data_IF_905562574067
#
_entry.id   IF_905562574067
#
_cell.length_a   1.000
_cell.length_b   1.000
_cell.length_c   1.000
_cell.angle_alpha   90.00
_cell.angle_beta   90.00
_cell.angle_gamma   90.00
#
_symmetry.space_group_name_H-M   'P 1'
#
loop_
_entity.id
_entity.type
_entity.pdbx_description
1 polymer ?
#
# COMPACT_ATOMS: atom_id res chain seq x y z
N UNK A 1 -6.39 7.23 -39.87
CA UNK A 1 -6.52 6.42 -38.85
C UNK A 1 -6.10 7.04 -38.02
N UNK A 2 -6.86 6.52 -36.98
CA UNK A 2 -6.48 6.74 -35.16
C UNK A 2 -5.54 5.88 -34.81
N UNK A 3 -4.79 6.99 -34.03
CA UNK A 3 -3.33 6.28 -33.19
C UNK A 3 -3.57 5.07 -32.11
N UNK A 4 -3.52 4.43 -32.48
CA UNK A 4 -3.44 2.93 -31.17
C UNK A 4 -3.57 3.64 -30.04
N UNK A 5 -2.90 4.58 -29.43
CA UNK A 5 -2.99 5.16 -28.40
C UNK A 5 -4.00 6.49 -27.58
N UNK A 6 -5.25 6.89 -29.09
CA UNK A 6 -5.91 7.48 -28.55
C UNK A 6 -7.06 6.84 -27.86
N UNK A 7 -7.59 7.41 -26.90
CA UNK A 7 -8.87 7.54 -25.93
C UNK A 7 -10.18 6.90 -26.62
N UNK A 8 -11.10 6.02 -26.42
CA UNK A 8 -12.66 5.34 -26.84
C UNK A 8 -12.88 5.89 -25.97
N UNK A 9 -14.12 5.98 -25.82
CA UNK A 9 -15.32 6.10 -24.97
C UNK A 9 -16.12 5.26 -24.16
N UNK A 10 -15.72 3.97 -24.88
CA UNK A 10 -16.08 2.43 -24.71
C UNK A 10 -15.06 1.85 -23.81
N UNK A 11 -13.79 2.53 -23.68
CA UNK A 11 -12.74 2.03 -22.96
C UNK A 11 -12.91 2.17 -21.26
N UNK A 12 -13.97 3.27 -21.13
CA UNK A 12 -14.63 3.50 -19.62
C UNK A 12 -15.20 2.11 -19.39
N UNK A 13 -16.34 1.49 -20.02
CA UNK A 13 -16.84 0.32 -20.04
C UNK A 13 -15.97 -0.86 -19.69
N UNK A 14 -15.02 -1.36 -20.43
CA UNK A 14 -14.24 -2.41 -20.69
C UNK A 14 -13.00 -2.17 -19.31
N UNK A 15 -12.86 -0.93 -19.15
CA UNK A 15 -12.02 -0.74 -17.82
C UNK A 15 -12.70 -1.18 -17.07
N UNK A 16 -13.97 -0.75 -16.47
CA UNK A 16 -15.07 -1.48 -15.38
C UNK A 16 -15.01 -2.76 -15.19
N UNK A 17 -15.15 -3.52 -16.55
CA UNK A 17 -15.72 -5.31 -16.57
C UNK A 17 -14.37 -5.39 -16.03
N UNK A 18 -12.89 -5.25 -16.77
CA UNK A 18 -11.17 -5.85 -16.09
C UNK A 18 -11.14 -5.18 -14.50
N UNK A 19 -12.21 -4.51 -13.99
CA UNK A 19 -11.94 -3.93 -12.55
C UNK A 19 -12.58 -5.11 -11.89
N UNK A 20 -13.94 -5.11 -12.25
CA UNK A 20 -15.10 -5.79 -11.91
C UNK A 20 -13.96 -7.52 -11.33
N UNK A 21 -13.55 -7.76 -12.45
CA UNK A 21 -12.96 -8.94 -12.00
C UNK A 21 -11.77 -9.00 -11.38
N UNK A 22 -10.98 -7.99 -10.87
CA UNK A 22 -9.83 -7.79 -10.44
C UNK A 22 -8.79 -7.44 -10.57
N UNK A 23 -8.95 -6.95 -12.36
CA UNK A 23 -7.46 -6.86 -12.27
C UNK A 23 -7.37 -4.96 -12.12
N UNK A 24 -5.85 -4.79 -11.56
CA UNK A 24 -4.88 -3.72 -11.60
C UNK A 24 -4.70 -2.67 -12.35
N UNK A 25 -4.56 -1.76 -12.30
CA UNK A 25 -4.16 -0.30 -12.99
C UNK A 25 -3.32 -0.79 -14.62
N UNK A 26 -2.00 -1.47 -13.34
CA UNK A 26 -0.96 -1.97 -14.41
C UNK A 26 -1.04 -3.10 -15.31
N UNK A 27 -2.18 -3.80 -15.52
CA UNK A 27 -2.72 -4.94 -16.27
C UNK A 27 -3.94 -4.48 -17.12
N UNK A 28 -4.19 -3.06 -16.70
CA UNK A 28 -4.98 -2.08 -17.96
C UNK A 28 -4.29 -1.84 -19.31
N UNK A 29 -3.42 -1.84 -18.82
CA UNK A 29 -2.32 -1.55 -19.85
C UNK A 29 -2.11 -2.36 -20.96
N UNK A 30 -1.60 -3.44 -20.49
CA UNK A 30 -1.51 -4.99 -21.14
C UNK A 30 -2.93 -4.91 -22.09
N UNK A 31 -4.14 -5.21 -21.45
CA UNK A 31 -5.45 -5.19 -21.96
C UNK A 31 -6.06 -4.37 -23.12
N UNK A 32 -5.03 -3.13 -22.91
CA UNK A 32 -5.58 -1.96 -23.90
C UNK A 32 -4.50 -1.61 -25.30
N UNK A 33 -3.02 -2.80 -24.92
CA UNK A 33 -2.02 -2.81 -25.51
C UNK A 33 -1.33 -1.25 -25.18
N UNK A 34 -1.68 -0.62 -24.34
CA UNK A 34 -0.90 0.84 -24.46
C UNK A 34 0.08 0.64 -22.93
N UNK A 35 0.84 1.64 -22.67
CA UNK A 35 1.86 1.42 -21.76
C UNK A 35 0.85 2.63 -20.48
N UNK A 36 1.31 2.08 -19.55
CA UNK A 36 0.61 2.20 -18.17
C UNK A 36 0.67 3.75 -17.83
N UNK A 37 1.66 4.48 -18.51
CA UNK A 37 1.76 6.22 -18.95
C UNK A 37 0.28 6.30 -19.67
N UNK A 38 0.18 6.02 -20.85
CA UNK A 38 -1.06 6.26 -21.10
C UNK A 38 -2.43 6.04 -20.47
N UNK A 39 -2.81 4.86 -19.75
CA UNK A 39 -3.66 4.48 -19.06
C UNK A 39 -4.02 5.68 -18.14
N UNK A 40 -2.54 6.24 -17.01
CA UNK A 40 -2.87 7.17 -16.22
C UNK A 40 -2.82 8.77 -16.70
N UNK A 41 -2.69 8.75 -18.27
CA UNK A 41 -3.27 10.26 -18.96
C UNK A 41 -4.14 10.29 -19.31
N UNK A 42 -4.86 8.82 -19.50
CA UNK A 42 -6.33 8.81 -19.93
C UNK A 42 -7.39 9.36 -18.12
N UNK A 43 -7.12 8.33 -17.29
CA UNK A 43 -7.42 8.79 -16.26
C UNK A 43 -7.83 10.43 -15.71
N UNK A 44 -6.43 10.99 -15.97
CA UNK A 44 -6.78 12.38 -15.78
C UNK A 44 -7.14 13.14 -16.46
N UNK A 45 -7.80 12.86 -17.60
CA UNK A 45 -7.81 13.29 -18.92
C UNK A 45 -9.60 13.22 -19.17
N UNK A 46 -9.74 12.28 -18.73
CA UNK A 46 -11.19 11.75 -18.62
C UNK A 46 -11.84 11.37 -17.62
N UNK A 47 -12.77 11.86 -17.34
CA UNK A 47 -13.47 12.02 -15.38
C UNK A 47 -14.17 10.57 -15.60
N UNK A 48 -14.46 9.72 -16.46
CA UNK A 48 -15.64 8.82 -16.42
C UNK A 48 -14.72 7.34 -16.75
N UNK A 49 -13.26 7.73 -17.06
CA UNK A 49 -13.02 6.19 -17.10
C UNK A 49 -12.33 6.44 -15.52
N UNK A 50 -11.81 7.30 -15.27
CA UNK A 50 -11.45 6.53 -13.97
C UNK A 50 -12.71 6.61 -12.64
N UNK A 51 -13.80 6.66 -12.83
CA UNK A 51 -14.69 7.02 -12.18
C UNK A 51 -15.24 5.13 -12.39
N UNK A 52 -15.55 4.51 -13.64
CA UNK A 52 -15.47 3.20 -14.27
C UNK A 52 -14.35 2.22 -13.56
N UNK A 53 -13.13 2.75 -13.58
CA UNK A 53 -12.09 2.09 -12.75
C UNK A 53 -12.76 1.49 -11.03
N UNK A 54 -13.00 3.05 -10.33
CA UNK A 54 -13.36 2.90 -9.12
C UNK A 54 -14.49 2.18 -8.89
N UNK A 55 -15.15 2.27 -10.01
CA UNK A 55 -16.84 1.15 -9.84
C UNK A 55 -16.62 0.03 -9.94
N UNK A 56 -15.70 -0.22 -10.71
CA UNK A 56 -15.43 -1.48 -11.04
C UNK A 56 -14.23 -2.34 -9.71
N UNK A 57 -13.30 -1.56 -9.44
CA UNK A 57 -12.55 -1.83 -8.16
C UNK A 57 -13.44 -1.79 -7.02
N UNK A 58 -14.38 -1.21 -6.49
CA UNK A 58 -15.18 -1.49 -5.45
C UNK A 58 -15.52 -2.73 -4.97
N UNK A 59 -15.67 -3.61 -5.77
CA UNK A 59 -16.35 -4.93 -6.10
C UNK A 59 -15.61 -6.19 -5.80
N UNK A 60 -14.29 -6.15 -6.37
CA UNK A 60 -13.23 -6.52 -6.11
C UNK A 60 -12.84 -7.11 -4.72
N UNK A 61 -12.76 -5.40 -3.96
CA UNK A 61 -12.31 -5.10 -3.39
C UNK A 61 -12.86 -5.43 -1.77
N UNK A 62 -14.18 -5.06 -2.53
CA UNK A 62 -15.14 -5.47 -1.04
C UNK A 62 -15.27 -7.23 -1.17
N UNK A 63 -15.02 -7.91 -2.25
CA UNK A 63 -15.25 -9.72 -1.72
C UNK A 63 -13.74 -9.86 -1.02
N UNK A 64 -12.46 -9.20 -1.38
CA UNK A 64 -11.19 -9.24 -0.87
C UNK A 64 -11.55 -8.69 0.64
N UNK A 65 -12.15 -7.74 0.95
CA UNK A 65 -12.65 -7.24 2.29
C UNK A 65 -13.68 -8.11 3.11
N UNK A 66 -14.47 -8.91 2.41
CA UNK A 66 -14.97 -9.67 2.80
C UNK A 66 -14.44 -11.43 3.48
N UNK A 67 -13.85 -11.89 2.64
CA UNK A 67 -12.65 -12.89 2.86
C UNK A 67 -11.22 -12.54 3.83
N UNK A 68 -11.00 -11.52 3.57
CA UNK A 68 -10.13 -10.90 5.30
C UNK A 68 -10.98 -11.06 6.31
N UNK A 69 -12.06 -10.21 6.47
CA UNK A 69 -13.15 -10.19 7.86
C UNK A 69 -13.44 -11.78 8.32
N UNK A 70 -13.69 -12.62 7.30
CA UNK A 70 -13.80 -14.26 7.78
C UNK A 70 -12.88 -14.70 8.02
N UNK A 71 -11.77 -14.47 7.75
CA UNK A 71 -10.46 -15.03 8.34
C UNK A 71 -9.82 -14.20 9.84
N UNK A 72 -10.24 -13.35 9.79
CA UNK A 72 -9.84 -12.10 11.26
C UNK A 72 -11.11 -13.19 12.15
N UNK A 73 -12.60 -13.43 11.50
CA UNK A 73 -13.49 -13.95 12.58
C UNK A 73 -13.11 -15.27 12.85
N UNK A 74 -12.61 -15.91 12.15
CA UNK A 74 -11.53 -17.48 12.02
C UNK A 74 -10.44 -17.60 12.99
N UNK A 75 -10.23 -16.64 13.88
CA UNK A 75 -8.86 -15.83 14.36
C UNK A 75 -7.49 -16.39 14.09
N UNK A 76 -7.67 -15.76 12.38
CA UNK A 76 -6.59 -15.51 12.00
C UNK A 76 -5.24 -14.46 12.48
N UNK A 77 -4.21 -14.66 12.98
CA UNK A 77 -3.61 -13.74 13.78
C UNK A 77 -3.20 -12.86 12.74
N UNK A 78 -2.60 -13.57 11.74
CA UNK A 78 -2.11 -12.63 10.48
C UNK A 78 -3.04 -11.34 9.74
N UNK A 79 -4.28 -11.28 9.60
CA UNK A 79 -5.36 -11.24 9.08
C UNK A 79 -5.99 -10.06 9.92
N UNK A 80 -6.17 -10.42 11.38
CA UNK A 80 -6.34 -9.43 12.45
C UNK A 80 -5.17 -8.20 12.31
N UNK A 81 -3.84 -8.61 12.41
CA UNK A 81 -2.96 -7.35 12.32
C UNK A 81 -3.28 -6.63 11.44
N UNK A 82 -2.96 -7.29 9.73
CA UNK A 82 -3.28 -6.76 8.54
C UNK A 82 -4.52 -5.85 8.99
N UNK A 83 -5.31 -5.82 9.58
CA UNK A 83 -6.70 -5.58 9.25
C UNK A 83 -6.72 -4.01 10.69
N UNK A 84 -5.77 -4.62 11.74
CA UNK A 84 -5.90 -3.24 12.56
C UNK A 84 -4.64 -2.37 12.32
N UNK A 85 -3.49 -2.59 11.53
CA UNK A 85 -2.64 -1.50 11.07
C UNK A 85 -3.63 -0.66 9.71
N UNK A 86 -3.80 -1.58 8.57
CA UNK A 86 -5.00 -0.75 7.75
C UNK A 86 -5.74 -0.42 7.87
N UNK A 87 -6.88 -1.11 8.48
CA UNK A 87 -8.40 -0.58 8.75
C UNK A 87 -8.66 0.33 9.86
N UNK A 88 -8.05 0.19 11.04
CA UNK A 88 -8.16 0.74 12.72
C UNK A 88 -7.29 1.90 12.69
N UNK A 89 -5.86 2.40 11.58
CA UNK A 89 -4.87 2.98 11.68
C UNK A 89 -4.22 2.93 13.07
N UNK A 90 -4.06 1.05 13.79
CA UNK A 90 -2.51 0.84 14.63
C UNK A 90 -1.53 1.45 14.16
N UNK A 91 -0.82 1.84 14.76
CA UNK A 91 0.95 2.11 14.80
C UNK A 91 1.48 1.72 16.10
N UNK A 92 2.30 1.06 15.64
CA UNK A 92 3.44 0.13 16.83
C UNK A 92 4.13 1.50 17.50
N UNK A 93 3.74 1.59 18.81
CA UNK A 93 4.57 2.62 19.79
C UNK A 93 5.50 2.19 20.06
N UNK A 94 7.09 2.32 19.79
CA UNK A 94 8.24 2.43 20.15
C UNK A 94 8.08 3.67 21.67
N UNK A 95 7.98 3.02 22.65
CA UNK A 95 8.50 3.98 23.71
C UNK A 95 10.35 4.24 23.77
N UNK A 96 10.94 4.82 23.39
CA UNK A 96 12.14 4.96 22.80
C UNK A 96 12.59 5.76 24.26
N UNK A 97 12.68 5.26 25.78
CA UNK A 97 13.39 6.12 26.42
C UNK A 97 14.46 6.30 26.01
N UNK A 98 14.63 7.62 25.81
CA UNK A 98 15.95 8.21 25.23
C UNK A 98 16.29 8.80 26.58
N UNK A 99 17.22 8.29 27.26
CA UNK A 99 18.04 8.88 28.48
C UNK A 99 18.99 10.10 27.41
N UNK A 100 18.66 11.68 27.54
CA UNK A 100 18.93 12.39 26.59
C UNK A 100 20.58 12.63 27.34
N UNK A 101 21.25 11.81 26.17
CA UNK A 101 22.70 12.33 25.90
C UNK A 101 23.62 11.09 26.21
N UNK A 102 23.38 9.79 25.79
CA UNK A 102 23.94 8.64 26.26
C UNK A 102 23.22 7.89 24.81
N UNK A 103 23.97 7.01 24.18
CA UNK A 103 23.11 6.17 23.14
C UNK A 103 22.95 4.94 23.72
N UNK A 104 22.21 4.31 23.33
CA UNK A 104 21.62 3.11 23.90
C UNK A 104 22.63 2.55 23.94
N UNK A 105 23.57 2.33 22.78
CA UNK A 105 24.46 1.55 22.76
C UNK A 105 25.87 1.35 23.71
N UNK A 106 26.07 3.03 23.86
CA UNK A 106 26.95 3.50 24.72
C UNK A 106 26.64 2.98 26.08
N UNK A 107 25.46 2.89 26.34
CA UNK A 107 24.71 2.33 27.97
C UNK A 107 25.04 0.97 28.26
N UNK A 108 24.93 0.11 27.45
CA UNK A 108 24.78 -0.90 27.51
C UNK A 108 26.41 -1.51 27.25
N UNK A 109 27.62 -0.97 26.91
CA UNK A 109 28.81 -0.94 26.24
C UNK A 109 29.59 -0.62 28.28
N UNK A 110 28.80 0.24 28.86
CA UNK A 110 29.39 0.62 29.91
C UNK A 110 29.09 -0.35 30.74
N UNK A 111 27.76 -1.10 30.76
CA UNK A 111 27.48 -2.01 31.99
C UNK A 111 28.56 -3.27 31.55
N UNK A 112 29.33 -3.99 30.35
CA UNK A 112 30.07 -5.01 29.89
C UNK A 112 31.21 -4.86 30.99
N UNK A 113 31.59 -5.44 31.92
CA UNK A 113 32.74 -5.94 32.42
C UNK A 113 33.89 -6.21 31.57
N UNK A 114 34.91 -5.24 31.83
CA UNK A 114 35.89 -5.87 31.12
C UNK A 114 36.64 -4.66 29.41
N UNK A 115 35.34 -3.58 29.27
CA UNK A 115 35.27 -2.89 28.07
C UNK A 115 36.57 -1.75 28.65
N UNK A 116 37.48 -1.34 27.68
CA UNK A 116 38.09 -0.17 27.82
C UNK A 116 37.12 1.47 27.26
N UNK A 117 36.11 1.09 26.83
CA UNK A 117 34.82 2.20 25.72
C UNK A 117 34.78 2.93 27.02
N UNK A 118 35.79 4.53 27.04
CA UNK A 118 35.36 5.30 28.00
C UNK A 118 34.38 6.20 26.90
N UNK A 119 33.49 6.74 27.21
CA UNK A 119 32.40 7.57 26.23
C UNK A 119 33.30 9.16 26.40
N UNK A 120 33.26 9.55 24.98
CA UNK A 120 33.80 10.80 24.89
C UNK A 120 33.59 11.58 25.61
N UNK A 121 34.16 12.57 26.89
CA UNK A 121 33.75 13.69 27.31
C UNK A 121 33.59 14.87 26.51
N UNK A 122 32.04 15.41 26.14
CA UNK A 122 31.83 16.56 25.08
C UNK A 122 32.30 18.34 25.94
N UNK A 123 32.58 18.43 25.35
CA UNK A 123 32.53 19.93 25.25
C UNK A 123 31.59 20.67 24.84
#
# INVERSE_FOLDING_TARGET
>A
MSRPTDYKPEYAELARNYCLLGATEEELGGFFGVSDRTIRNWKKKQPEFAAAIVEGSRHANAKVTGRLFDRCMEGDVTAIIWWQKNKMGWRDRTDVVAKVGISPIDELLADVEGTTFMPKDRA
#
